data_IF_239697972973
#
_entry.id   IF_239697972973
#
_cell.length_a   1.000
_cell.length_b   1.000
_cell.length_c   1.000
_cell.angle_alpha   90.00
_cell.angle_beta   90.00
_cell.angle_gamma   90.00
#
_symmetry.space_group_name_H-M   'P 1'
#
loop_
_entity.id
_entity.type
_entity.pdbx_description
1 polymer ?
#
# COMPACT_ATOMS: atom_id res chain seq x y z
N UNK A 1 -14.81 -20.23 3.82
CA UNK A 1 -14.24 -19.36 3.62
C UNK A 1 -12.59 -19.55 4.27
N UNK A 2 -11.62 -19.30 3.89
CA UNK A 2 -9.70 -19.41 3.73
C UNK A 2 -9.93 -18.77 4.89
N UNK A 3 -8.42 -19.12 6.19
CA UNK A 3 -8.05 -18.42 7.52
C UNK A 3 -7.77 -17.08 6.84
N UNK A 4 -7.70 -16.26 5.85
CA UNK A 4 -7.10 -15.13 5.89
C UNK A 4 -8.02 -14.11 5.52
N UNK A 5 -9.29 -14.89 4.64
CA UNK A 5 -10.58 -13.65 4.33
C UNK A 5 -11.24 -13.38 5.86
N UNK A 6 -11.03 -14.99 6.74
CA UNK A 6 -11.41 -14.78 8.41
C UNK A 6 -10.80 -13.15 8.43
N UNK A 7 -9.64 -13.28 8.70
CA UNK A 7 -8.32 -12.47 8.90
C UNK A 7 -8.79 -10.87 8.85
N UNK A 8 -9.15 -10.39 7.71
CA UNK A 8 -9.54 -9.06 6.78
C UNK A 8 -10.49 -8.78 7.49
N UNK A 9 -11.94 -9.18 7.25
CA UNK A 9 -13.26 -9.21 8.00
C UNK A 9 -13.22 -9.02 9.41
N UNK A 10 -12.35 -10.06 10.37
CA UNK A 10 -12.39 -9.79 11.60
C UNK A 10 -11.51 -8.72 12.02
N UNK A 11 -10.54 -8.08 11.55
CA UNK A 11 -10.09 -6.84 11.16
C UNK A 11 -11.27 -5.47 10.99
N UNK A 12 -12.15 -5.58 10.21
CA UNK A 12 -12.91 -4.67 9.51
C UNK A 12 -14.23 -4.97 9.93
N UNK A 13 -14.81 -5.49 10.07
CA UNK A 13 -16.44 -6.57 10.42
C UNK A 13 -16.80 -5.17 11.68
N UNK A 14 -18.03 -4.29 11.31
CA UNK A 14 -18.46 -3.49 12.46
C UNK A 14 -17.42 -2.06 12.86
N UNK A 15 -16.85 -2.46 12.02
CA UNK A 15 -16.06 -0.59 12.41
C UNK A 15 -15.92 0.18 11.35
N UNK A 16 -15.63 1.38 11.93
CA UNK A 16 -15.97 2.80 11.30
C UNK A 16 -14.61 2.89 10.39
N UNK A 17 -14.27 2.50 8.97
CA UNK A 17 -13.56 2.94 8.34
C UNK A 17 -13.58 3.94 7.40
N UNK A 18 -11.97 5.26 7.47
CA UNK A 18 -12.46 6.62 6.89
C UNK A 18 -11.60 5.87 5.27
N UNK A 19 -11.71 6.10 4.15
CA UNK A 19 -10.81 5.94 3.04
C UNK A 19 -10.62 7.45 2.64
N UNK A 20 -9.58 7.96 2.49
CA UNK A 20 -8.71 8.77 2.05
C UNK A 20 -8.83 8.77 0.43
N UNK A 21 -9.65 9.26 -0.24
CA UNK A 21 -9.79 9.58 -1.56
C UNK A 21 -10.58 8.58 -2.29
N UNK A 22 -10.65 8.16 -3.31
CA UNK A 22 -11.43 7.10 -4.51
C UNK A 22 -10.30 6.86 -5.36
N UNK A 23 -9.04 6.82 -5.47
CA UNK A 23 -8.36 6.50 -6.47
C UNK A 23 -8.37 4.97 -6.80
N UNK A 24 -7.28 4.22 -7.64
CA UNK A 24 -7.72 3.22 -8.39
C UNK A 24 -8.11 1.83 -7.66
N UNK A 25 -6.85 1.92 -6.68
CA UNK A 25 -7.35 0.96 -5.51
C UNK A 25 -7.94 1.43 -4.70
N UNK A 26 -8.31 2.16 -4.12
CA UNK A 26 -9.60 2.14 -3.02
C UNK A 26 -11.14 2.20 -3.46
N UNK A 27 -11.35 2.05 -4.58
CA UNK A 27 -12.68 1.90 -5.55
C UNK A 27 -13.21 0.57 -4.97
N UNK A 28 -12.09 -0.12 -5.27
CA UNK A 28 -12.35 -1.84 -5.03
C UNK A 28 -12.53 -2.07 -4.04
N UNK A 29 -11.65 -1.60 -3.16
CA UNK A 29 -11.48 -1.66 -1.21
C UNK A 29 -12.39 -1.23 -0.72
N UNK A 30 -13.12 -0.14 -1.14
CA UNK A 30 -14.55 0.75 -0.28
C UNK A 30 -15.34 -0.44 -0.42
N UNK A 31 -16.13 -1.48 -1.64
CA UNK A 31 -17.24 -2.40 -1.92
C UNK A 31 -16.44 -3.02 -1.02
N UNK A 32 -15.23 -3.87 -1.24
CA UNK A 32 -15.22 -4.96 -0.28
C UNK A 32 -15.43 -4.99 1.28
N UNK A 33 -14.79 -3.23 1.65
CA UNK A 33 -15.02 -3.09 2.71
C UNK A 33 -16.57 -3.15 3.27
N UNK A 34 -16.95 -2.75 2.61
CA UNK A 34 -18.60 -2.62 2.84
C UNK A 34 -19.46 -4.13 2.60
N UNK A 35 -19.25 -4.31 1.88
CA UNK A 35 -19.23 -6.22 1.62
C UNK A 35 -19.12 -7.10 3.02
N UNK A 36 -18.27 -6.61 3.27
CA UNK A 36 -18.02 -7.54 4.55
C UNK A 36 -18.14 -6.74 6.14
N UNK A 37 -18.76 -5.75 5.72
CA UNK A 37 -19.49 -5.12 6.94
C UNK A 37 -18.87 -4.06 7.80
N UNK A 38 -18.02 -3.17 7.39
CA UNK A 38 -17.44 -1.95 7.57
C UNK A 38 -18.20 -0.70 7.48
N UNK A 39 -18.41 -0.13 8.20
CA UNK A 39 -19.00 1.53 8.00
C UNK A 39 -18.03 2.30 7.51
N UNK A 40 -18.26 2.59 6.23
CA UNK A 40 -17.35 3.03 5.22
C UNK A 40 -17.50 4.97 5.18
N UNK A 41 -16.57 5.70 5.29
CA UNK A 41 -16.89 6.81 5.07
C UNK A 41 -15.59 7.50 3.98
N UNK A 42 -16.11 8.08 2.97
CA UNK A 42 -14.84 8.29 2.00
C UNK A 42 -14.84 9.93 2.48
N UNK A 43 -13.66 10.23 2.55
CA UNK A 43 -12.59 11.65 2.41
C UNK A 43 -12.29 12.06 1.46
N UNK A 44 -12.59 13.44 0.77
CA UNK A 44 -11.91 13.53 -0.60
C UNK A 44 -12.32 15.12 -0.30
N UNK A 45 -10.99 15.83 -1.19
CA UNK A 45 -11.34 17.36 -1.88
C UNK A 45 -12.61 17.70 -3.24
N UNK A 46 -13.05 16.94 -3.55
CA UNK A 46 -13.80 17.14 -3.91
C UNK A 46 -15.02 17.25 -3.69
N UNK A 47 -16.07 18.53 -3.87
CA UNK A 47 -17.12 19.29 -3.07
C UNK A 47 -18.56 18.67 -3.27
N UNK A 48 -18.95 17.61 -4.26
CA UNK A 48 -19.92 17.12 -4.89
C UNK A 48 -19.55 15.28 -4.94
N UNK A 49 -20.45 14.37 -4.84
CA UNK A 49 -20.22 13.03 -5.26
C UNK A 49 -20.25 12.86 -7.07
N UNK A 50 -20.97 13.86 -7.62
CA UNK A 50 -20.56 14.38 -9.14
C UNK A 50 -19.24 14.31 -9.58
N UNK A 51 -18.81 14.64 -8.59
CA UNK A 51 -16.98 15.23 -8.88
C UNK A 51 -16.26 14.12 -9.16
N UNK A 52 -17.12 12.69 -8.70
CA UNK A 52 -16.52 11.32 -9.09
C UNK A 52 -16.36 10.52 -10.34
N UNK A 53 -17.59 11.46 -11.32
CA UNK A 53 -17.80 11.03 -12.49
C UNK A 53 -18.41 9.28 -12.41
N UNK A 54 -17.83 8.62 -13.09
CA UNK A 54 -18.67 7.24 -13.26
C UNK A 54 -18.70 6.50 -11.96
N UNK A 55 -17.45 6.70 -11.06
CA UNK A 55 -18.27 6.21 -9.66
C UNK A 55 -19.10 7.04 -8.67
N UNK A 56 -19.89 7.80 -9.21
CA UNK A 56 -20.41 8.24 -8.40
C UNK A 56 -21.72 7.66 -8.19
N UNK A 57 -22.23 7.14 -9.14
CA UNK A 57 -23.47 5.51 -9.24
C UNK A 57 -23.39 5.13 -7.68
N UNK A 58 -21.77 4.04 -7.90
CA UNK A 58 -21.41 3.04 -6.99
C UNK A 58 -21.58 4.12 -5.77
N UNK A 59 -21.03 5.13 -5.64
CA UNK A 59 -20.81 5.66 -4.03
C UNK A 59 -21.69 5.62 -3.51
N UNK A 60 -23.88 6.04 -4.24
CA UNK A 60 -24.94 6.51 -3.87
C UNK A 60 -25.29 4.56 -3.24
N UNK A 61 -24.91 3.45 -4.38
CA UNK A 61 -25.65 2.35 -3.77
C UNK A 61 -24.69 1.59 -2.81
N UNK A 62 -23.81 1.76 -2.57
CA UNK A 62 -22.97 1.76 -1.71
C UNK A 62 -23.85 2.18 -0.31
N UNK A 63 -24.31 2.99 -0.23
CA UNK A 63 -25.04 3.99 0.90
C UNK A 63 -23.66 4.48 1.70
N UNK A 64 -22.46 4.87 1.69
CA UNK A 64 -21.39 4.83 2.52
C UNK A 64 -21.64 6.31 2.98
N UNK A 65 -20.69 6.91 3.61
CA UNK A 65 -20.84 8.31 4.71
C UNK A 65 -19.87 8.73 3.86
N UNK A 66 -20.01 10.26 3.63
CA UNK A 66 -19.08 11.34 3.28
C UNK A 66 -18.41 12.48 3.88
N UNK A 67 -17.49 13.09 3.35
CA UNK A 67 -16.72 13.61 4.12
C UNK A 67 -16.23 14.39 3.46
N UNK A 68 -16.33 15.52 2.26
CA UNK A 68 -16.25 15.73 1.22
C UNK A 68 -15.98 17.65 1.11
N UNK A 69 -14.89 18.34 0.44
CA UNK A 69 -14.69 19.58 -0.24
C UNK A 69 -13.41 19.60 1.13
N UNK A 70 -13.72 21.04 1.48
CA UNK A 70 -12.38 21.86 2.59
C UNK A 70 -11.97 21.26 3.55
N UNK A 71 -12.99 20.59 4.18
CA UNK A 71 -13.30 19.93 5.55
C UNK A 71 -12.57 18.37 5.63
N UNK A 72 -12.61 18.08 4.62
CA UNK A 72 -12.99 16.02 4.00
C UNK A 72 -12.12 15.71 5.31
N UNK A 73 -10.85 15.95 5.86
CA UNK A 73 -10.20 15.04 6.84
C UNK A 73 -10.89 15.53 8.09
N UNK A 74 -12.23 15.82 8.49
CA UNK A 74 -12.80 15.97 9.57
C UNK A 74 -13.59 14.77 10.17
N UNK A 75 -13.42 13.86 8.66
CA UNK A 75 -14.16 12.56 8.44
C UNK A 75 -13.35 11.60 9.22
N UNK A 76 -12.07 11.73 9.95
CA UNK A 76 -11.30 11.11 9.80
C UNK A 76 -11.59 10.90 12.02
N UNK A 77 -12.22 11.61 12.57
CA UNK A 77 -12.79 11.90 14.07
C UNK A 77 -13.61 10.51 14.27
N UNK A 78 -13.30 9.69 15.14
CA UNK A 78 -13.86 8.65 15.62
C UNK A 78 -14.11 7.67 14.56
N UNK A 79 -13.03 7.75 13.89
CA UNK A 79 -12.84 6.39 13.13
C UNK A 79 -11.90 5.38 13.84
N UNK A 80 -12.43 4.22 13.81
CA UNK A 80 -11.28 2.41 14.29
C UNK A 80 -10.48 2.76 13.17
N UNK A 81 -10.06 2.78 11.96
CA UNK A 81 -9.17 2.61 10.89
C UNK A 81 -9.19 3.76 9.55
N UNK A 82 -8.11 4.41 9.06
CA UNK A 82 -8.14 5.09 7.95
C UNK A 82 -6.76 4.45 7.01
N UNK A 83 -7.50 4.58 5.83
CA UNK A 83 -6.97 3.73 4.84
C UNK A 83 -6.40 4.79 3.72
N UNK A 84 -5.10 4.60 3.89
CA UNK A 84 -4.26 5.86 3.01
C UNK A 84 -4.21 5.79 1.74
N UNK A 85 -4.17 6.74 0.83
CA UNK A 85 -3.54 6.32 -0.32
C UNK A 85 -1.92 6.96 -0.91
N UNK A 86 -1.60 5.76 -1.64
CA UNK A 86 0.20 6.52 -1.66
C UNK A 86 0.32 7.98 -2.03
N UNK A 87 -0.36 8.64 -2.74
CA UNK A 87 -0.66 10.14 -2.88
C UNK A 87 -1.47 11.01 -1.93
N UNK A 88 -1.35 10.94 -0.72
CA UNK A 88 -1.73 11.46 0.60
C UNK A 88 -0.61 11.82 1.05
N UNK A 89 -0.06 13.12 1.20
CA UNK A 89 1.43 13.98 1.49
C UNK A 89 0.44 14.49 3.03
N UNK A 90 -0.31 14.27 3.47
CA UNK A 90 -0.60 14.99 4.82
C UNK A 90 -0.49 14.01 5.66
N UNK A 91 0.74 13.44 5.72
CA UNK A 91 0.68 12.61 7.04
C UNK A 91 0.66 13.75 8.60
N UNK A 92 1.32 14.61 8.13
CA UNK A 92 1.45 15.68 9.03
C UNK A 92 0.22 16.38 9.89
N UNK A 93 -1.15 15.99 8.89
CA UNK A 93 -2.25 16.99 9.34
C UNK A 93 -2.68 16.75 10.38
N UNK A 94 -2.76 17.80 11.25
CA UNK A 94 -3.39 17.94 12.95
C UNK A 94 -4.45 16.57 12.59
N UNK A 95 -5.33 16.39 11.95
CA UNK A 95 -6.37 15.74 12.15
C UNK A 95 -6.23 14.63 11.69
N UNK A 96 -4.97 13.59 11.44
CA UNK A 96 -4.55 12.41 11.18
C UNK A 96 -3.76 12.19 12.44
N UNK A 97 -2.94 12.98 13.06
CA UNK A 97 -2.26 12.90 13.99
C UNK A 97 -3.20 13.02 15.10
N UNK A 98 -3.77 13.55 15.36
CA UNK A 98 -4.96 13.65 16.55
C UNK A 98 -5.87 12.29 16.47
N UNK A 99 -6.40 11.64 15.25
CA UNK A 99 -6.84 10.03 15.20
C UNK A 99 -5.67 9.41 15.42
N UNK A 100 -4.60 9.49 15.48
CA UNK A 100 -3.42 8.57 15.93
C UNK A 100 -3.39 8.56 16.49
N UNK A 101 -3.21 9.89 17.80
CA UNK A 101 -3.09 10.03 18.86
C UNK A 101 -4.59 9.38 19.89
N UNK A 102 -5.41 8.94 19.43
CA UNK A 102 -7.14 8.74 19.64
C UNK A 102 -6.92 6.90 19.92
N UNK A 103 -5.57 6.57 19.04
CA UNK A 103 -5.60 5.10 18.76
C UNK A 103 -6.25 4.73 17.60
N UNK A 104 -6.85 5.45 16.89
CA UNK A 104 -6.49 5.15 15.20
C UNK A 104 -6.09 4.42 14.35
N UNK A 105 -6.34 3.12 13.73
CA UNK A 105 -5.15 2.38 12.80
C UNK A 105 -5.20 3.31 11.62
N UNK A 106 -3.87 3.65 11.57
CA UNK A 106 -3.44 4.41 9.86
C UNK A 106 -2.76 3.29 9.24
N UNK A 107 -3.23 3.05 7.92
CA UNK A 107 -2.58 2.29 7.38
C UNK A 107 -2.68 2.40 5.44
N UNK A 108 -2.72 1.12 5.39
CA UNK A 108 -2.98 1.16 3.42
C UNK A 108 -2.97 -0.08 3.26
N UNK A 109 -3.65 -0.17 1.69
CA UNK A 109 -4.03 -1.65 0.92
C UNK A 109 -2.66 -2.09 1.09
N UNK A 110 -1.37 -1.59 0.29
CA UNK A 110 -0.21 -2.77 0.56
C UNK A 110 0.19 -2.79 1.94
N UNK A 111 0.38 -2.15 3.21
CA UNK A 111 0.55 -2.29 3.81
C UNK A 111 -0.48 -3.94 4.72
N UNK A 112 -1.73 -3.99 4.62
CA UNK A 112 -2.85 -4.59 4.60
C UNK A 112 -2.52 -6.15 3.88
N UNK A 113 -1.91 -5.57 2.61
CA UNK A 113 -1.72 -6.87 1.73
C UNK A 113 -0.35 -7.45 2.62
N UNK A 114 0.49 -7.13 3.03
CA UNK A 114 1.59 -7.69 3.67
C UNK A 114 1.12 -8.59 4.27
N UNK A 115 0.49 -7.92 5.14
CA UNK A 115 -0.07 -8.65 6.85
C UNK A 115 -0.90 -9.54 6.69
N UNK A 116 -1.83 -9.93 5.63
CA UNK A 116 -2.81 -10.97 4.95
C UNK A 116 -2.39 -12.22 3.97
N UNK A 117 -0.82 -11.87 2.69
CA UNK A 117 -0.69 -12.44 2.39
C UNK A 117 -0.19 -13.71 2.79
N UNK A 118 -0.32 -14.75 2.37
CA UNK A 118 -0.28 -16.18 2.66
C UNK A 118 1.09 -16.57 2.23
N UNK A 119 1.59 -16.01 1.42
CA UNK A 119 2.97 -16.53 0.25
C UNK A 119 3.94 -15.41 0.38
N UNK A 120 5.01 -16.28 -0.23
CA UNK A 120 6.17 -15.61 -0.33
C UNK A 120 5.94 -13.76 -1.20
N UNK A 121 6.35 -13.02 -0.62
CA UNK A 121 6.78 -11.91 -1.18
C UNK A 121 7.93 -10.91 -1.81
N UNK A 122 7.98 -10.94 -2.98
CA UNK A 122 9.31 -10.27 -3.57
C UNK A 122 8.95 -8.92 -4.06
N UNK A 123 9.34 -7.73 -3.61
CA UNK A 123 9.18 -6.55 -3.74
C UNK A 123 10.23 -5.67 -4.50
N UNK A 124 9.84 -5.01 -5.30
CA UNK A 124 10.91 -4.29 -6.21
C UNK A 124 10.16 -2.99 -5.71
N UNK A 125 11.50 -1.74 -5.76
CA UNK A 125 11.52 -0.13 -5.77
C UNK A 125 12.28 0.03 -6.63
N UNK A 126 12.91 1.31 -6.88
CA UNK A 126 13.83 2.18 -7.43
C UNK A 126 13.43 3.38 -8.18
N UNK A 127 14.12 4.57 -8.48
CA UNK A 127 13.90 5.45 -9.43
C UNK A 127 13.59 4.91 -10.66
N UNK A 128 14.11 4.14 -11.58
CA UNK A 128 14.11 3.38 -12.90
C UNK A 128 13.99 1.97 -12.53
N UNK A 129 13.78 1.59 -13.60
CA UNK A 129 13.73 0.02 -14.02
C UNK A 129 12.69 -0.88 -12.92
N UNK A 130 11.75 -0.50 -12.25
CA UNK A 130 10.89 -1.20 -11.43
C UNK A 130 10.18 -1.92 -12.14
N UNK A 131 9.70 -1.72 -12.91
CA UNK A 131 8.25 -2.19 -13.77
C UNK A 131 9.01 -3.68 -14.68
N UNK A 132 10.18 -2.97 -15.45
CA UNK A 132 10.91 -4.00 -15.83
C UNK A 132 11.53 -5.33 -14.95
N UNK A 133 11.54 -4.67 -14.11
CA UNK A 133 12.33 -5.98 -13.07
C UNK A 133 11.23 -6.96 -12.74
N UNK A 134 10.27 -6.30 -11.98
CA UNK A 134 9.08 -6.60 -11.28
C UNK A 134 8.64 -8.12 -12.37
N UNK A 135 8.03 -7.48 -13.78
CA UNK A 135 7.41 -8.12 -15.04
C UNK A 135 9.16 -9.67 -14.96
N UNK A 136 10.05 -9.01 -15.25
CA UNK A 136 10.93 -10.39 -15.05
C UNK A 136 10.76 -10.88 -13.87
N UNK A 137 10.64 -10.46 -13.24
CA UNK A 137 10.70 -11.76 -11.91
C UNK A 137 9.97 -12.56 -11.91
N UNK A 138 8.45 -11.95 -11.85
CA UNK A 138 7.59 -12.72 -12.46
C UNK A 138 7.30 -13.76 -13.43
N UNK A 139 8.03 -13.02 -14.59
CA UNK A 139 8.22 -14.26 -15.84
C UNK A 139 9.20 -15.56 -15.22
N UNK A 140 9.65 -15.38 -14.86
CA UNK A 140 11.06 -16.49 -13.80
C UNK A 140 10.22 -17.27 -13.27
N UNK A 141 9.53 -17.04 -12.24
CA UNK A 141 8.96 -17.72 -11.34
C UNK A 141 7.27 -18.62 -12.45
N UNK A 142 6.74 -17.92 -13.04
CA UNK A 142 5.62 -18.58 -13.93
C UNK A 142 6.77 -19.34 -15.16
N UNK A 143 8.25 -19.42 -15.57
CA UNK A 143 8.85 -20.22 -16.33
C UNK A 143 9.45 -21.27 -15.64
N UNK A 144 9.63 -21.26 -14.44
CA UNK A 144 9.78 -22.02 -13.03
C UNK A 144 8.32 -23.10 -12.92
N UNK A 145 7.29 -22.84 -13.50
CA UNK A 145 6.00 -23.37 -13.37
C UNK A 145 5.35 -23.11 -11.26
N UNK A 146 5.73 -22.17 -11.32
CA UNK A 146 5.18 -21.08 -10.05
C UNK A 146 3.97 -20.19 -10.39
N UNK A 147 2.87 -20.36 -9.83
CA UNK A 147 2.06 -19.58 -9.67
C UNK A 147 2.30 -18.38 -9.21
N UNK A 148 2.21 -17.30 -9.55
CA UNK A 148 2.35 -15.63 -9.30
C UNK A 148 1.24 -14.84 -9.22
N UNK A 149 1.34 -13.79 -8.01
CA UNK A 149 0.08 -12.53 -8.02
C UNK A 149 0.95 -11.24 -8.45
N UNK A 150 0.99 -10.52 -9.48
CA UNK A 150 1.59 -9.40 -9.71
C UNK A 150 0.98 -8.21 -9.83
N UNK A 151 1.21 -7.32 -9.00
CA UNK A 151 0.68 -5.99 -8.08
C UNK A 151 1.40 -4.93 -7.71
N UNK A 152 0.98 -4.26 -7.24
CA UNK A 152 1.24 -2.85 -6.35
C UNK A 152 1.02 -1.51 -7.54
N UNK A 153 2.34 -1.04 -7.39
CA UNK A 153 1.96 -0.10 -8.31
C UNK A 153 1.50 -0.12 -9.92
N UNK A 154 1.67 -1.23 -9.84
CA UNK A 154 0.94 -1.04 -11.71
C UNK A 154 0.56 -2.69 -11.33
N UNK A 155 -0.81 -2.78 -12.36
CA UNK A 155 -1.48 -3.64 -12.28
C UNK A 155 -3.06 -3.07 -11.53
N UNK A 156 -3.01 -4.17 -10.42
CA UNK A 156 -4.28 -3.74 -9.62
C UNK A 156 -4.33 -4.32 -8.39
N UNK A 157 -4.44 -3.63 -7.48
CA UNK A 157 -4.35 -4.03 -5.86
C UNK A 157 -4.56 -5.30 -5.59
N UNK A 158 -3.37 -5.75 -4.53
CA UNK A 158 -3.59 -7.50 -4.35
C UNK A 158 -4.23 -7.52 -3.12
N UNK A 159 -4.68 -6.95 -2.65
CA UNK A 159 -5.30 -7.25 -1.06
C UNK A 159 -6.66 -7.75 -1.59
N UNK A 160 -7.63 -7.30 -2.56
CA UNK A 160 -8.72 -8.27 -2.31
C UNK A 160 -8.52 -9.76 -3.15
N UNK A 161 -7.39 -10.11 -3.85
CA UNK A 161 -6.72 -11.25 -4.20
C UNK A 161 -5.93 -12.06 -3.25
N UNK A 162 -5.47 -11.03 -2.15
CA UNK A 162 -4.99 -12.32 -0.70
C UNK A 162 -5.65 -13.87 -0.51
N UNK A 163 -6.91 -13.50 -0.70
CA UNK A 163 -7.88 -14.94 -0.23
C UNK A 163 -7.56 -15.65 -0.87
N UNK A 164 -7.39 -15.57 -2.46
CA UNK A 164 -6.68 -16.51 -3.24
C UNK A 164 -5.62 -17.28 -3.97
N UNK A 165 -4.85 -16.48 -2.83
CA UNK A 165 -3.48 -17.15 -2.43
C UNK A 165 -2.84 -17.97 -2.10
N UNK A 166 -2.09 -19.18 -2.27
CA UNK A 166 -1.93 -20.12 -1.40
C UNK A 166 -0.77 -19.88 -1.14
N UNK A 167 -0.21 -20.67 0.00
CA UNK A 167 1.11 -20.48 0.20
C UNK A 167 2.31 -20.93 0.04
N UNK A 168 2.16 -21.75 -1.19
CA UNK A 168 3.36 -22.27 -2.23
C UNK A 168 3.37 -20.80 -3.58
N UNK A 169 2.28 -20.08 -3.45
CA UNK A 169 2.38 -19.43 -4.76
C UNK A 169 2.99 -17.66 -3.94
N UNK A 170 3.69 -17.20 -5.76
CA UNK A 170 4.54 -16.10 -5.02
C UNK A 170 3.60 -14.24 -5.31
N UNK A 171 4.45 -13.41 -4.69
CA UNK A 171 3.53 -12.34 -4.26
C UNK A 171 4.67 -11.18 -5.36
N UNK A 172 4.26 -10.71 -6.42
CA UNK A 172 5.68 -9.93 -7.12
C UNK A 172 5.47 -8.79 -7.28
N UNK A 173 5.59 -7.52 -5.99
CA UNK A 173 5.11 -6.40 -6.09
C UNK A 173 6.17 -5.33 -6.35
N UNK A 174 5.60 -4.05 -6.93
CA UNK A 174 5.86 -3.22 -7.72
C UNK A 174 5.72 -2.15 -6.64
N UNK A 175 6.59 -1.22 -5.71
CA UNK A 175 6.32 -0.48 -4.94
C UNK A 175 7.23 1.36 -5.04
N UNK A 176 5.92 2.03 -4.88
CA UNK A 176 6.41 3.63 -5.29
C UNK A 176 7.00 4.19 -3.51
N UNK A 177 8.16 4.92 -4.38
CA UNK A 177 8.02 5.69 -2.48
C UNK A 177 6.95 6.29 -1.65
N UNK A 178 6.14 6.29 -2.38
CA UNK A 178 4.52 7.19 -1.57
C UNK A 178 4.20 5.91 -0.97
N UNK A 179 4.30 4.92 -1.77
CA UNK A 179 3.76 3.50 -1.00
C UNK A 179 4.36 2.58 0.12
N UNK A 180 5.74 3.10 0.44
CA UNK A 180 7.23 2.85 1.04
C UNK A 180 7.23 3.95 2.06
N UNK A 181 6.21 5.24 2.30
CA UNK A 181 6.49 6.11 2.86
C UNK A 181 5.57 5.80 4.42
N UNK A 182 6.48 5.82 5.23
CA UNK A 182 6.39 5.08 7.11
C UNK A 182 5.59 3.62 6.63
N UNK A 183 5.96 2.82 5.78
CA UNK A 183 5.58 1.74 5.91
C UNK A 183 6.00 0.99 6.79
N UNK A 184 5.66 -0.13 7.60
CA UNK A 184 6.67 -0.92 8.59
C UNK A 184 6.29 -2.31 8.24
N UNK A 185 6.58 -2.55 7.08
CA UNK A 185 6.63 -3.75 6.66
C UNK A 185 7.73 -4.23 5.35
N UNK A 186 8.31 -5.49 5.83
CA UNK A 186 9.31 -5.58 4.13
C UNK A 186 8.58 -6.65 3.69
N UNK A 187 8.96 -6.88 2.31
CA UNK A 187 9.20 -8.28 1.88
C UNK A 187 9.97 -9.28 2.45
N UNK A 188 9.90 -10.41 2.06
CA UNK A 188 10.72 -11.49 2.11
C UNK A 188 11.94 -11.55 1.38
N UNK A 189 11.63 -11.30 -0.11
CA UNK A 189 12.88 -10.27 -0.69
C UNK A 189 12.54 -9.38 -1.18
N UNK A 190 13.37 -8.28 -0.88
CA UNK A 190 13.42 -6.46 -1.40
C UNK A 190 14.20 -6.48 -2.51
N UNK A 191 13.88 -5.80 -3.69
CA UNK A 191 14.77 -6.16 -4.59
C UNK A 191 14.77 -4.43 -4.68
N UNK A 192 15.95 -3.47 -4.91
CA UNK A 192 16.76 -2.05 -5.34
C UNK A 192 17.25 -2.32 -6.10
N UNK A 193 16.24 -1.30 -7.45
CA UNK A 193 17.20 -1.34 -8.50
C UNK A 193 18.31 -0.12 -8.92
N UNK A 194 17.57 0.89 -8.39
CA UNK A 194 18.61 2.30 -8.69
C UNK A 194 18.12 3.54 -7.50
N UNK A 195 18.89 4.45 -7.47
CA UNK A 195 18.04 5.85 -7.16
C UNK A 195 18.82 7.20 -7.68
N UNK A 196 18.37 7.50 -8.02
CA UNK A 196 18.91 8.73 -8.76
C UNK A 196 17.48 10.31 -8.23
N UNK A 197 17.41 11.23 -8.75
CA UNK A 197 17.19 11.88 -8.25
C UNK A 197 15.13 12.06 -8.85
N UNK A 198 14.23 11.90 -8.03
CA UNK A 198 12.91 11.94 -8.70
C UNK A 198 12.03 12.27 -7.95
N UNK A 199 10.93 12.69 -8.37
CA UNK A 199 9.72 13.23 -7.16
C UNK A 199 10.03 14.28 -6.37
N UNK A 200 10.94 15.05 -6.69
CA UNK A 200 11.39 16.05 -5.44
C UNK A 200 10.35 17.31 -5.64
N UNK A 201 9.51 17.16 -6.28
CA UNK A 201 8.43 18.37 -6.30
C UNK A 201 7.02 17.72 -5.30
N UNK A 202 7.35 16.42 -4.70
CA UNK A 202 6.51 16.31 -3.75
C UNK A 202 7.01 15.71 -2.54
N UNK A 203 8.19 15.05 -2.89
CA UNK A 203 8.97 14.60 -1.33
C UNK A 203 9.80 16.17 -1.10
N UNK A 204 10.25 15.98 -0.10
CA UNK A 204 10.86 17.66 0.36
C UNK A 204 11.97 18.21 0.42
N UNK A 205 12.83 16.38 -0.31
CA UNK A 205 14.37 16.59 -0.58
C UNK A 205 14.58 14.77 -0.86
N UNK A 206 15.79 14.71 -1.13
CA UNK A 206 16.18 13.37 -1.99
C UNK A 206 16.62 12.49 -0.19
N UNK A 207 16.90 12.99 0.75
CA UNK A 207 16.95 12.52 1.66
C UNK A 207 15.67 11.42 2.05
N UNK A 208 14.69 13.13 2.30
CA UNK A 208 13.24 12.08 2.84
C UNK A 208 12.76 11.03 1.39
N UNK A 209 12.98 10.61 0.06
CA UNK A 209 12.71 10.41 -0.74
C UNK A 209 13.72 8.94 -0.38
N UNK A 210 14.76 8.56 -0.48
CA UNK A 210 15.54 7.91 -0.17
C UNK A 210 15.28 7.07 1.33
N UNK A 211 15.06 7.82 2.28
CA UNK A 211 14.33 6.95 3.82
C UNK A 211 13.15 6.83 3.52
N UNK A 212 12.14 7.02 2.63
CA UNK A 212 11.20 6.27 2.28
C UNK A 212 11.28 4.84 1.51
N UNK A 213 12.17 4.82 0.75
CA UNK A 213 12.15 3.84 -0.14
C UNK A 213 13.25 2.53 0.32
N UNK A 214 14.20 3.04 1.65
CA UNK A 214 14.93 1.99 2.68
C UNK A 214 13.76 1.53 3.42
N UNK A 215 12.57 2.09 3.62
CA UNK A 215 11.69 0.92 4.17
C UNK A 215 11.37 -0.61 3.67
N UNK A 216 11.91 -0.79 2.57
CA UNK A 216 11.09 -2.00 1.64
C UNK A 216 11.95 -2.71 2.63
N UNK A 217 13.48 -2.87 3.20
CA UNK A 217 14.48 -3.67 3.68
C UNK A 217 14.42 -3.27 5.34
N UNK A 218 13.87 -2.12 5.53
CA UNK A 218 14.49 -1.71 6.93
C UNK A 218 13.57 -2.63 7.99
N UNK A 219 12.81 -3.10 7.76
CA UNK A 219 11.95 -3.91 8.79
C UNK A 219 11.66 -5.69 8.48
N UNK A 220 12.94 -5.85 7.43
CA UNK A 220 12.98 -7.28 7.27
C UNK A 220 13.63 -8.15 8.53
N UNK A 221 13.46 -9.41 8.33
CA UNK A 221 13.91 -10.46 9.46
C UNK A 221 14.60 -11.50 9.31
N UNK A 222 15.17 -11.64 10.23
CA UNK A 222 16.57 -13.12 9.78
C UNK A 222 15.97 -14.08 9.32
N UNK A 223 16.60 -14.66 7.79
CA UNK A 223 16.32 -15.25 6.65
C UNK A 223 15.71 -14.34 5.44
N UNK A 224 15.23 -12.89 5.69
CA UNK A 224 14.69 -12.46 4.69
C UNK A 224 16.06 -11.98 3.49
N UNK A 225 15.92 -11.66 2.13
CA UNK A 225 16.70 -11.23 1.22
C UNK A 225 16.64 -10.00 0.86
N UNK A 226 17.83 -9.32 0.92
CA UNK A 226 17.80 -7.55 0.50
C UNK A 226 18.44 -7.73 -1.22
N UNK A 227 18.39 -7.49 -2.00
CA UNK A 227 19.36 -6.68 -3.17
C UNK A 227 19.07 -5.93 -3.80
N UNK A 228 20.77 -5.52 -4.00
CA UNK A 228 20.86 -4.35 -4.19
C UNK A 228 21.80 -4.25 -5.52
N UNK A 229 21.41 -3.13 -6.46
CA UNK A 229 22.39 -3.02 -7.38
C UNK A 229 23.68 -2.03 -7.15
N UNK A 230 24.93 -2.70 -7.44
CA UNK A 230 26.04 -2.65 -7.28
C UNK A 230 26.47 -1.40 -7.78
N UNK A 231 26.13 -1.12 -9.18
CA UNK A 231 26.61 0.26 -9.54
C UNK A 231 26.15 1.09 -9.46
N UNK A 232 24.97 1.54 -9.11
CA UNK A 232 24.36 2.78 -8.29
C UNK A 232 25.33 3.06 -6.84
N UNK A 233 26.11 4.14 -6.59
CA UNK A 233 26.50 4.55 -5.63
C UNK A 233 25.89 4.80 -4.42
N UNK A 234 24.63 5.00 -4.61
CA UNK A 234 23.13 5.12 -3.45
C UNK A 234 23.12 3.67 -3.31
N UNK A 235 22.81 2.92 -3.54
CA UNK A 235 22.32 1.40 -3.18
C UNK A 235 23.57 0.69 -3.06
N UNK A 236 24.49 0.92 -3.60
CA UNK A 236 25.43 0.50 -2.70
C UNK A 236 25.78 0.97 -1.49
N UNK A 237 25.88 1.77 -0.79
CA UNK A 237 25.90 2.55 0.23
C UNK A 237 25.00 2.04 1.36
N UNK A 238 23.52 2.15 0.89
CA UNK A 238 22.76 1.05 1.28
C UNK A 238 22.83 0.11 1.92
N UNK A 239 23.56 -0.65 1.00
CA UNK A 239 23.20 -1.83 1.13
C UNK A 239 23.80 -2.65 2.20
N UNK A 240 24.95 -1.84 3.40
CA UNK A 240 25.89 -1.30 4.14
C UNK A 240 24.98 -1.42 5.00
N UNK A 241 24.07 -1.08 5.36
CA UNK A 241 22.90 -0.89 6.45
C UNK A 241 21.56 -1.70 6.61
N UNK A 242 21.68 -3.35 5.19
CA UNK A 242 20.64 -4.11 5.32
C UNK A 242 21.53 -5.13 6.58
N UNK A 243 20.14 -5.28 7.02
CA UNK A 243 20.36 -6.23 7.95
C UNK A 243 20.00 -7.73 7.62
N UNK A 244 19.32 -7.74 6.34
CA UNK A 244 19.26 -8.83 5.70
C UNK A 244 20.27 -9.70 5.01
N UNK A 245 20.34 -10.80 5.11
CA UNK A 245 21.64 -11.31 4.58
C UNK A 245 21.32 -12.22 3.75
#
# INVERSE_FOLDING_TARGET
MQKDQQKLAQLIQGKKVAFIGAGVSHKTLIKEFVELGAHVTLCDQKKSVEDFGDYAATIRELGIDLSLGENYLDGFKGQDIIMRTPGFVGYFEKPLQDAMAAGTMVTSEVELFFDFCPCEIVAVTGSDGKTTTTTLISKFYEAAGRKVHLGGNIGHPLLCDAEKMQPEDFAVVELSSFQLLDMKRSPHIAVMTNLAPNHLDVHKDMDEYIAAKENIYLHQHEGDIAIFNEDNDITRSLSKKASAR
#
